data_IF_070480007854
#
_entry.id   IF_070480007854
#
_cell.length_a   1.000
_cell.length_b   1.000
_cell.length_c   1.000
_cell.angle_alpha   90.00
_cell.angle_beta   90.00
_cell.angle_gamma   90.00
#
_symmetry.space_group_name_H-M   'P 1'
#
loop_
_entity.id
_entity.type
_entity.pdbx_description
1 polymer ?
#
# COMPACT_ATOMS: atom_id res chain seq x y z
N UNK A 1 1.58 6.50 -4.76
CA UNK A 1 0.69 5.97 -3.56
C UNK A 1 1.13 7.30 -2.95
N UNK A 2 -0.12 7.48 -1.63
CA UNK A 2 0.40 8.54 -0.81
C UNK A 2 -0.20 8.20 0.47
N UNK A 3 0.34 6.96 1.11
CA UNK A 3 -0.29 6.82 2.01
C UNK A 3 1.19 7.50 3.25
N UNK A 4 0.99 8.34 4.29
CA UNK A 4 2.17 8.98 5.36
C UNK A 4 2.56 8.18 6.02
N UNK A 5 1.85 6.98 6.26
CA UNK A 5 2.19 5.59 7.14
C UNK A 5 3.39 4.77 6.67
N UNK A 6 3.33 4.49 5.19
CA UNK A 6 4.18 3.80 4.46
C UNK A 6 5.72 4.41 3.68
N UNK A 7 7.00 4.03 4.27
CA UNK A 7 7.99 4.67 3.70
C UNK A 7 8.45 4.53 2.56
N UNK A 8 9.18 5.29 1.69
CA UNK A 8 9.30 5.68 0.15
C UNK A 8 9.29 4.63 -0.81
N UNK A 9 9.55 3.58 -0.15
CA UNK A 9 9.19 2.57 -1.14
C UNK A 9 9.14 1.17 -0.22
N UNK A 10 8.60 0.26 -0.58
CA UNK A 10 8.43 -1.13 -0.07
C UNK A 10 8.20 -1.96 -1.02
N UNK A 11 9.23 -3.32 -0.76
CA UNK A 11 8.80 -4.27 -1.65
C UNK A 11 7.95 -5.38 -0.83
N UNK A 12 7.38 -5.95 -2.04
CA UNK A 12 6.03 -6.46 -1.08
C UNK A 12 6.18 -8.10 -2.16
N UNK A 13 6.34 -8.81 -0.70
CA UNK A 13 7.02 -10.60 -0.71
C UNK A 13 5.08 -11.22 -0.95
N UNK A 14 5.03 -12.21 -1.70
CA UNK A 14 4.02 -12.95 -1.68
C UNK A 14 2.93 -12.14 -2.71
N UNK A 15 2.38 -13.10 -3.46
CA UNK A 15 1.63 -12.94 -4.38
C UNK A 15 -0.33 -12.27 -4.13
N UNK A 16 -0.17 -12.67 -3.34
CA UNK A 16 -1.53 -12.13 -2.37
C UNK A 16 -1.58 -11.24 -1.75
N UNK A 17 -0.72 -10.72 -0.60
CA UNK A 17 0.08 -9.41 -0.14
C UNK A 17 -0.45 -8.24 -1.52
N UNK A 18 0.82 -8.66 -2.29
CA UNK A 18 1.08 -7.75 -3.15
C UNK A 18 -0.31 -7.24 -3.74
N UNK A 19 -0.99 -8.09 -4.56
CA UNK A 19 -2.43 -7.65 -4.61
C UNK A 19 -3.60 -7.20 -4.26
N UNK A 20 -3.09 -7.66 -2.68
CA UNK A 20 -4.15 -6.84 -1.62
C UNK A 20 -3.95 -5.64 -1.35
N UNK A 21 -2.55 -5.40 -1.09
CA UNK A 21 -1.97 -3.97 -1.34
C UNK A 21 -2.34 -3.16 -2.25
N UNK A 22 -2.04 -3.73 -3.49
CA UNK A 22 -2.72 -2.73 -5.08
C UNK A 22 -4.08 -2.70 -5.02
N UNK A 23 -5.12 -3.37 -4.68
CA UNK A 23 -6.55 -3.43 -4.40
C UNK A 23 -7.12 -2.28 -3.16
N UNK A 24 -5.62 -2.29 -2.50
CA UNK A 24 -6.14 -0.85 -1.27
C UNK A 24 -5.19 0.25 -1.38
N UNK A 25 -4.03 0.43 -2.86
CA UNK A 25 -3.24 1.41 -2.79
C UNK A 25 -4.52 2.65 -2.69
N UNK A 26 -3.88 3.43 -1.57
CA UNK A 26 -4.36 4.49 -1.21
C UNK A 26 -3.81 5.84 -1.82
N UNK A 27 -4.70 6.83 -1.77
CA UNK A 27 -3.68 8.15 -2.51
C UNK A 27 -4.43 9.44 -1.74
N UNK A 28 -4.55 10.13 -2.28
CA UNK A 28 -5.02 11.75 -2.23
C UNK A 28 -5.59 12.30 -3.10
N UNK A 29 -6.55 12.97 -2.97
CA UNK A 29 -7.66 13.56 -4.23
C UNK A 29 -6.53 14.46 -4.39
N UNK A 30 -6.69 14.48 -6.06
CA UNK A 30 -6.06 15.75 -6.73
C UNK A 30 -7.04 17.13 -6.77
N UNK A 31 -6.24 18.53 -6.86
CA UNK A 31 -6.15 19.07 -6.85
C UNK A 31 -6.90 20.06 -8.17
N UNK A 32 -7.36 18.81 -9.11
CA UNK A 32 -7.55 19.15 -10.24
C UNK A 32 -8.85 18.09 -10.76
N UNK A 33 -9.12 17.68 -9.23
CA UNK A 33 -10.82 17.29 -9.07
C UNK A 33 -11.56 18.23 -8.69
N UNK A 34 -12.85 18.36 -9.33
CA UNK A 34 -13.83 19.26 -8.49
C UNK A 34 -14.42 18.42 -7.68
N UNK A 35 -14.30 18.29 -6.66
CA UNK A 35 -14.64 18.12 -5.40
C UNK A 35 -16.26 18.51 -4.81
N UNK A 36 -16.97 17.97 -4.61
CA UNK A 36 -18.43 18.31 -3.94
C UNK A 36 -17.73 19.03 -2.53
N UNK A 37 -18.62 20.03 -2.15
CA UNK A 37 -18.60 21.08 -0.79
C UNK A 37 -18.54 19.84 0.44
N UNK A 38 -17.99 20.61 1.00
CA UNK A 38 -17.48 19.65 2.47
C UNK A 38 -16.82 18.89 2.11
N UNK A 39 -16.09 17.95 1.19
CA UNK A 39 -15.07 17.28 0.65
C UNK A 39 -13.62 17.51 0.85
N UNK A 40 -13.19 16.80 2.16
CA UNK A 40 -11.70 17.27 2.68
C UNK A 40 -10.79 16.52 1.20
N UNK A 41 -10.04 17.59 0.45
CA UNK A 41 -9.09 17.28 -0.48
C UNK A 41 -7.59 16.66 -0.18
N UNK A 42 -7.69 16.42 1.29
CA UNK A 42 -6.75 15.91 1.93
C UNK A 42 -6.73 14.40 2.54
N UNK A 43 -8.34 14.42 2.54
CA UNK A 43 -8.28 12.52 3.16
C UNK A 43 -7.97 11.58 2.34
N UNK A 44 -7.58 10.72 2.62
CA UNK A 44 -6.67 9.40 2.01
C UNK A 44 -8.50 8.62 1.09
N UNK A 45 -8.06 8.08 -0.34
CA UNK A 45 -9.19 7.43 -0.73
C UNK A 45 -8.50 6.39 -1.45
N UNK A 46 -8.72 5.39 -1.39
CA UNK A 46 -8.69 4.08 -2.02
C UNK A 46 -8.93 4.36 -3.27
N UNK A 47 -7.49 3.61 -4.11
CA UNK A 47 -7.88 3.98 -5.98
C UNK A 47 -7.40 2.29 -6.22
N UNK A 48 -7.67 1.62 -6.39
CA UNK A 48 -8.03 -0.04 -6.58
C UNK A 48 -6.85 0.15 -7.74
N UNK A 49 -5.69 -0.31 -7.79
CA UNK A 49 -4.41 -0.59 -8.57
C UNK A 49 -4.29 1.09 -9.80
N UNK A 50 -4.31 2.21 -8.66
CA UNK A 50 -4.79 3.34 -9.25
C UNK A 50 -5.26 3.04 -10.57
N UNK A 51 -6.44 2.91 -10.61
CA UNK A 51 -7.28 2.84 -11.94
C UNK A 51 -8.86 3.64 -11.36
N UNK A 52 -8.51 5.04 -11.62
CA UNK A 52 -9.84 5.86 -11.29
C UNK A 52 -10.86 5.05 -12.35
N UNK A 53 -10.78 4.82 -13.38
CA UNK A 53 -11.83 4.57 -14.21
C UNK A 53 -12.31 2.84 -14.52
N UNK A 54 -12.17 2.27 -13.23
CA UNK A 54 -12.44 0.96 -13.18
C UNK A 54 -13.81 1.00 -13.57
N UNK A 55 -14.54 0.17 -14.61
CA UNK A 55 -16.09 -0.25 -15.03
C UNK A 55 -16.00 -1.40 -14.66
N UNK A 56 -15.72 -2.85 -14.46
CA UNK A 56 -15.39 -3.90 -13.96
C UNK A 56 -15.44 -4.66 -12.82
N UNK A 57 -15.63 -5.97 -12.29
CA UNK A 57 -15.45 -6.45 -10.78
C UNK A 57 -13.86 -6.09 -10.38
N UNK A 58 -13.89 -5.92 -9.07
CA UNK A 58 -12.52 -5.50 -8.46
C UNK A 58 -11.38 -7.39 -8.52
N UNK A 59 -12.55 -7.82 -8.52
CA UNK A 59 -11.56 -9.19 -8.63
C UNK A 59 -11.31 -9.62 -9.59
N UNK A 60 -11.46 -8.94 -10.89
CA UNK A 60 -10.80 -9.49 -11.73
C UNK A 60 -9.06 -9.15 -12.08
N UNK A 61 -9.09 -7.44 -11.55
CA UNK A 61 -7.51 -7.16 -11.36
C UNK A 61 -6.68 -7.98 -10.31
N UNK A 62 -7.54 -7.67 -9.18
CA UNK A 62 -7.28 -8.64 -7.96
C UNK A 62 -6.59 -10.45 -8.56
N UNK A 63 -7.02 -10.77 -9.46
CA UNK A 63 -6.57 -12.31 -9.61
C UNK A 63 -5.73 -12.29 -11.02
N UNK A 64 -5.81 -11.39 -11.73
CA UNK A 64 -4.71 -11.08 -12.76
C UNK A 64 -3.45 -10.41 -12.45
N UNK A 65 -3.13 -9.69 -11.37
CA UNK A 65 -2.27 -9.25 -10.60
C UNK A 65 -1.48 -10.24 -9.67
N UNK A 66 -2.18 -10.70 -8.93
CA UNK A 66 -1.98 -11.73 -8.02
C UNK A 66 -1.08 -13.41 -9.02
N UNK A 67 -1.56 -13.52 -10.19
CA UNK A 67 -1.77 -14.21 -10.66
C UNK A 67 -0.34 -14.20 -11.72
N UNK A 68 -0.40 -13.05 -12.07
CA UNK A 68 1.17 -12.59 -12.91
C UNK A 68 2.22 -12.51 -12.27
N UNK A 69 2.22 -12.02 -10.77
CA UNK A 69 3.30 -11.73 -9.73
C UNK A 69 3.45 -13.47 -9.29
N UNK A 70 2.50 -14.57 -9.37
CA UNK A 70 2.84 -15.64 -8.73
C UNK A 70 3.54 -16.30 -10.01
N UNK A 71 2.84 -16.33 -11.10
CA UNK A 71 3.85 -17.26 -12.40
C UNK A 71 5.04 -16.71 -12.98
N UNK A 72 5.02 -15.53 -12.99
CA UNK A 72 5.92 -14.75 -13.54
C UNK A 72 7.17 -14.79 -12.48
N UNK A 73 7.02 -14.31 -11.78
CA UNK A 73 8.01 -14.11 -10.48
C UNK A 73 8.28 -12.65 -10.47
N UNK A 74 7.20 -12.24 -10.35
CA UNK A 74 7.72 -10.56 -10.80
C UNK A 74 7.72 -9.73 -9.28
N UNK A 75 9.05 -8.65 -9.03
CA UNK A 75 9.16 -8.09 -8.07
C UNK A 75 8.00 -7.23 -7.87
N UNK A 76 7.34 -6.80 -6.99
CA UNK A 76 6.30 -6.01 -6.50
C UNK A 76 6.92 -4.73 -5.37
N UNK A 77 7.10 -3.47 -5.87
CA UNK A 77 7.35 -2.53 -4.99
C UNK A 77 5.93 -1.32 -5.07
N UNK A 78 5.97 -0.91 -4.23
CA UNK A 78 5.32 0.30 -3.78
C UNK A 78 5.89 1.48 -3.27
N UNK A 79 5.94 2.37 -3.94
CA UNK A 79 6.38 3.69 -4.15
C UNK A 79 5.34 4.87 -4.00
N UNK A 80 5.95 5.62 -2.30
CA UNK A 80 5.14 6.18 -1.55
C UNK A 80 5.52 8.16 -2.31
N UNK A 81 4.72 8.30 -3.08
CA UNK A 81 5.08 9.90 -3.30
C UNK A 81 4.43 10.98 -2.85
N UNK A 82 4.00 10.81 -1.94
CA UNK A 82 3.31 11.22 -0.79
C UNK A 82 4.23 12.42 0.03
N UNK A 83 4.13 12.02 1.74
CA UNK A 83 4.89 12.61 2.75
C UNK A 83 4.55 10.79 3.52
N UNK A 84 5.91 11.11 4.40
CA UNK A 84 5.93 9.90 5.22
C UNK A 84 6.41 10.47 6.69
N UNK A 85 5.38 10.24 7.27
CA UNK A 85 5.17 11.14 8.45
C UNK A 85 5.31 12.32 9.24
N UNK A 86 4.51 12.96 8.06
CA UNK A 86 4.40 14.36 7.28
C UNK A 86 5.79 15.37 7.03
N UNK A 87 6.99 14.32 6.88
CA UNK A 87 8.08 14.59 5.52
C UNK A 87 7.81 14.12 4.10
N UNK A 88 7.78 15.20 3.32
CA UNK A 88 7.59 14.97 1.85
C UNK A 88 8.58 13.75 1.16
N UNK A 89 8.02 13.37 0.34
CA UNK A 89 9.11 12.29 -0.80
C UNK A 89 9.02 13.11 -1.77
N UNK A 90 10.24 13.32 -2.03
CA UNK A 90 10.62 14.50 -3.12
C UNK A 90 10.75 13.84 -4.54
N UNK A 91 10.44 14.48 -5.33
CA UNK A 91 11.03 13.87 -6.79
C UNK A 91 12.22 13.48 -7.00
N UNK A 92 13.65 13.68 -6.20
CA UNK A 92 14.84 13.55 -6.57
C UNK A 92 15.05 12.12 -5.39
N UNK A 93 14.26 11.93 -4.19
CA UNK A 93 14.23 10.90 -3.93
C UNK A 93 13.45 9.52 -4.23
N UNK A 94 12.47 9.77 -4.72
CA UNK A 94 11.79 8.59 -5.76
C UNK A 94 12.62 8.33 -7.00
N UNK A 95 13.07 9.41 -7.63
CA UNK A 95 14.01 9.02 -8.78
C UNK A 95 15.33 8.13 -8.85
N UNK A 96 16.13 8.55 -7.28
CA UNK A 96 16.79 7.78 -6.55
C UNK A 96 16.72 6.36 -6.08
N UNK A 97 15.47 6.18 -5.72
CA UNK A 97 14.81 5.23 -5.22
C UNK A 97 14.80 3.91 -6.98
N UNK A 98 14.47 4.65 -7.53
CA UNK A 98 13.88 3.67 -8.95
C UNK A 98 15.29 3.15 -9.82
N UNK A 99 16.25 4.23 -9.37
CA UNK A 99 17.40 4.23 -9.88
C UNK A 99 18.30 2.96 -9.03
N UNK A 100 18.19 3.14 -8.02
CA UNK A 100 19.10 2.09 -7.37
C UNK A 100 18.32 0.65 -7.62
N UNK A 101 16.65 0.58 -7.68
CA UNK A 101 16.48 -0.67 -7.82
C UNK A 101 16.90 -1.31 -9.72
N UNK A 102 16.42 -0.36 -10.33
CA UNK A 102 16.75 -0.95 -11.65
C UNK A 102 18.39 -1.31 -12.07
N UNK A 103 19.05 -0.68 -11.55
CA UNK A 103 20.27 -0.85 -11.40
C UNK A 103 21.34 -1.75 -10.27
N UNK A 104 20.13 -2.69 -9.51
CA UNK A 104 20.27 -3.81 -8.40
C UNK A 104 21.02 -3.50 -7.47
N UNK A 105 21.05 -1.97 -7.44
CA UNK A 105 22.20 -1.50 -5.81
C UNK A 105 21.34 -1.52 -4.87
N UNK A 106 20.20 -1.38 -5.38
CA UNK A 106 18.35 -1.89 -3.57
C UNK A 106 18.82 -2.71 -2.79
N UNK A 107 18.93 -2.20 -1.10
CA UNK A 107 19.16 -3.01 -0.21
C UNK A 107 18.50 -3.02 0.50
N UNK A 108 16.83 -4.18 0.39
CA UNK A 108 15.99 -4.48 0.99
C UNK A 108 16.19 -5.41 2.18
N UNK A 109 15.63 -4.41 3.54
CA UNK A 109 15.63 -5.38 5.00
C UNK A 109 14.14 -5.34 5.09
N UNK A 110 14.02 -6.18 5.75
CA UNK A 110 12.09 -6.65 6.56
C UNK A 110 12.17 -5.73 7.53
N UNK A 111 11.24 -4.57 7.03
CA UNK A 111 10.04 -3.99 8.01
C UNK A 111 9.01 -4.54 9.07
N UNK A 112 7.84 -5.32 7.86
CA UNK A 112 6.80 -6.18 8.62
C UNK A 112 6.77 -7.14 7.49
N UNK A 113 5.89 -8.38 7.96
CA UNK A 113 5.59 -9.41 7.69
C UNK A 113 5.39 -9.50 6.35
N UNK A 114 5.96 -10.16 5.27
CA UNK A 114 5.99 -9.86 3.96
C UNK A 114 6.46 -8.32 3.21
N UNK A 115 6.80 -7.60 4.02
CA UNK A 115 7.20 -6.51 3.70
C UNK A 115 8.55 -5.80 3.67
N UNK A 116 9.46 -4.91 2.99
CA UNK A 116 10.59 -5.00 2.57
C UNK A 116 10.78 -3.43 2.54
N UNK A 117 11.75 -2.77 3.26
CA UNK A 117 11.96 -1.39 2.62
C UNK A 117 13.77 -1.03 2.48
N UNK A 118 13.90 -0.31 1.77
CA UNK A 118 15.09 0.14 1.79
C UNK A 118 15.87 1.41 2.91
N UNK A 119 16.89 1.51 3.25
CA UNK A 119 17.55 2.94 3.75
C UNK A 119 17.24 3.71 3.21
N UNK A 120 16.90 5.01 3.40
CA UNK A 120 16.62 6.03 2.84
C UNK A 120 17.10 7.28 4.05
N UNK A 121 18.02 8.33 3.84
CA UNK A 121 18.41 9.20 4.98
C UNK A 121 17.07 9.93 5.16
N UNK A 122 16.60 10.22 6.11
CA UNK A 122 15.82 11.24 7.10
C UNK A 122 14.49 10.24 6.57
N UNK A 123 14.10 8.99 5.86
CA UNK A 123 13.05 8.53 6.14
C UNK A 123 12.79 6.84 6.48
N UNK A 124 13.53 7.16 7.76
CA UNK A 124 13.74 6.12 8.53
C UNK A 124 12.32 5.29 9.30
N UNK A 125 12.16 4.13 8.81
CA UNK A 125 10.73 3.55 9.11
C UNK A 125 10.93 2.43 10.10
N UNK A 126 11.02 3.10 11.57
CA UNK A 126 11.57 2.67 12.71
C UNK A 126 10.02 2.17 13.79
N UNK A 127 9.87 1.04 13.28
CA UNK A 127 8.37 0.07 13.98
C UNK A 127 8.38 -0.25 15.75
N UNK A 128 9.62 0.46 16.23
CA UNK A 128 10.40 0.41 17.37
C UNK A 128 9.49 1.80 18.15
N UNK A 129 9.32 2.79 17.22
CA UNK A 129 8.56 3.69 17.43
C UNK A 129 7.56 3.44 17.54
N UNK A 130 6.68 3.91 18.63
CA UNK A 130 4.95 3.76 19.42
C UNK A 130 3.95 4.09 18.21
N UNK A 131 4.22 4.95 18.19
CA UNK A 131 3.56 6.36 18.08
C UNK A 131 3.83 6.04 16.41
N UNK A 132 4.55 5.57 15.51
CA UNK A 132 4.61 5.28 14.25
C UNK A 132 4.35 4.19 14.07
N UNK A 133 4.41 2.94 14.85
CA UNK A 133 3.66 1.69 14.85
C UNK A 133 1.80 1.84 14.99
N UNK A 134 1.46 2.62 15.87
CA UNK A 134 -0.02 2.50 16.35
C UNK A 134 -0.25 2.80 14.84
N UNK A 135 0.28 4.56 14.33
CA UNK A 135 -0.20 4.93 12.64
C UNK A 135 -0.27 3.63 12.00
N UNK A 136 0.63 3.01 11.77
CA UNK A 136 0.49 2.28 10.95
C UNK A 136 -0.25 0.92 10.95
N UNK A 137 -0.22 0.41 12.16
CA UNK A 137 -1.36 -0.81 12.09
C UNK A 137 -2.67 -0.21 12.02
N UNK A 138 -3.03 1.19 12.47
CA UNK A 138 -4.48 2.07 12.08
C UNK A 138 -4.63 1.78 10.42
N UNK A 139 -3.80 2.54 9.88
CA UNK A 139 -3.26 2.59 8.47
C UNK A 139 -3.62 1.25 7.22
N UNK A 140 -3.28 0.14 8.28
CA UNK A 140 -3.26 -1.23 7.65
C UNK A 140 -4.89 -1.63 7.92
N UNK A 141 -5.05 -1.14 9.44
CA UNK A 141 -6.64 -1.91 9.37
C UNK A 141 -7.83 -1.16 8.45
N UNK A 142 -7.53 0.26 8.46
CA UNK A 142 -8.37 0.94 7.29
C UNK A 142 -8.42 0.14 5.93
N UNK A 143 -7.32 -0.41 5.50
CA UNK A 143 -7.63 -1.15 4.49
C UNK A 143 -8.44 -2.63 4.04
N UNK A 144 -8.57 -3.07 5.47
CA UNK A 144 -9.22 -3.99 5.99
C UNK A 144 -10.25 -4.07 5.83
N UNK A 145 -10.90 -2.97 6.35
CA UNK A 145 -12.54 -2.02 6.63
C UNK A 145 -12.88 -1.70 5.16
N UNK A 146 -11.77 -1.42 4.53
CA UNK A 146 -12.21 -0.99 2.97
C UNK A 146 -12.52 -2.29 2.17
N UNK A 147 -11.93 -3.41 2.31
CA UNK A 147 -12.34 -5.03 1.73
C UNK A 147 -13.67 -5.24 2.06
N UNK A 148 -13.74 -4.88 3.62
CA UNK A 148 -15.11 -5.46 3.52
C UNK A 148 -16.46 -4.40 3.68
N UNK A 149 -16.04 -2.89 3.38
CA UNK A 149 -17.17 -2.33 2.71
C UNK A 149 -17.37 -2.57 0.79
N UNK A 150 -15.91 -2.98 0.35
CA UNK A 150 -16.08 -3.50 -0.92
C UNK A 150 -16.89 -4.87 -1.02
N UNK A 151 -17.10 -5.81 -0.16
CA UNK A 151 -18.02 -6.90 -0.39
C UNK A 151 -19.35 -6.50 -0.20
N UNK A 152 -19.93 -5.27 0.59
CA UNK A 152 -21.08 -5.27 0.86
C UNK A 152 -21.82 -4.29 -0.65
N UNK A 153 -21.22 -4.11 -1.42
CA UNK A 153 -21.98 -3.57 -2.25
C UNK A 153 -22.38 -4.31 -3.75
N UNK A 154 -23.18 -5.43 -3.57
CA UNK A 154 -23.78 -6.12 -3.93
C UNK A 154 -22.73 -7.40 -3.95
N UNK A 155 -21.44 -7.76 -3.76
CA UNK A 155 -20.62 -8.57 -4.32
C UNK A 155 -19.61 -8.45 -5.30
N UNK A 156 -19.98 -7.27 -6.13
CA UNK A 156 -18.98 -6.64 -7.05
C UNK A 156 -18.10 -6.60 -7.11
N UNK A 157 -17.74 -5.67 -6.06
CA UNK A 157 -16.43 -5.70 -5.39
C UNK A 157 -15.54 -6.32 -4.67
N UNK A 158 -16.30 -7.55 -3.96
CA UNK A 158 -15.60 -8.30 -3.23
C UNK A 158 -14.59 -9.13 -3.34
N UNK A 159 -13.81 -9.68 -2.62
CA UNK A 159 -12.46 -10.09 -3.13
C UNK A 159 -12.14 -11.12 -2.08
N UNK A 160 -11.60 -12.09 -2.50
CA UNK A 160 -11.23 -13.60 -1.79
C UNK A 160 -10.67 -13.36 -0.39
N UNK A 161 -11.06 -14.11 0.19
CA UNK A 161 -10.97 -14.32 1.86
C UNK A 161 -9.09 -14.05 2.04
N UNK A 162 -8.05 -15.09 1.31
CA UNK A 162 -6.89 -15.00 0.95
C UNK A 162 -6.71 -13.21 1.11
N UNK A 163 -7.02 -12.24 0.28
CA UNK A 163 -6.45 -11.10 0.21
C UNK A 163 -6.44 -10.04 1.66
N UNK A 164 -8.05 -10.63 2.77
CA UNK A 164 -8.14 -10.35 3.79
C UNK A 164 -7.38 -10.94 4.70
N UNK A 165 -6.90 -11.65 4.33
CA UNK A 165 -5.95 -12.88 5.39
C UNK A 165 -5.03 -12.21 5.23
N UNK A 166 -4.15 -11.78 4.12
CA UNK A 166 -2.69 -11.53 3.96
C UNK A 166 -2.45 -10.28 4.42
N UNK A 167 -3.63 -9.05 4.18
CA UNK A 167 -3.54 -7.97 4.73
C UNK A 167 -3.31 -8.44 6.95
N UNK A 168 -4.30 -9.18 7.40
CA UNK A 168 -4.58 -9.61 8.41
C UNK A 168 -3.14 -9.74 9.04
N UNK A 169 -2.21 -10.66 8.74
CA UNK A 169 -1.09 -11.30 9.17
C UNK A 169 -0.21 -10.44 9.20
N UNK A 170 0.03 -8.85 8.46
CA UNK A 170 0.54 -7.98 8.81
C UNK A 170 0.43 -7.29 9.92
N UNK A 171 -0.81 -7.19 10.17
CA UNK A 171 -1.62 -6.54 11.52
C UNK A 171 -1.33 -7.06 12.74
N UNK A 172 -1.38 -8.38 12.99
CA UNK A 172 -1.64 -9.28 13.70
C UNK A 172 -0.20 -9.50 14.71
N UNK A 173 0.58 -9.63 13.42
CA UNK A 173 2.31 -9.90 14.10
C UNK A 173 2.89 -8.28 15.34
N UNK A 174 1.99 -7.48 14.83
CA UNK A 174 2.05 -6.27 15.76
C UNK A 174 1.11 -6.19 16.91
N UNK A 175 0.05 -6.89 17.22
CA UNK A 175 -0.43 -7.09 18.15
C UNK A 175 -0.46 -8.15 19.07
N UNK A 176 0.09 -9.25 18.58
CA UNK A 176 1.08 -10.49 19.48
C UNK A 176 1.95 -10.45 19.72
N UNK A 177 2.74 -9.62 19.43
CA UNK A 177 4.23 -8.94 20.27
C UNK A 177 4.18 -8.64 21.29
N UNK A 178 4.12 -9.71 22.63
CA UNK A 178 3.98 -8.93 23.99
C UNK A 178 5.76 -8.85 24.24
#
# INVERSE_FOLDING_TARGET
MKDPTLPPVLKVQGAELASAMGATLATKRSSAERLAEGVDPNALVYEPYANPFRTYPLINDYTKFRDLVKKKNVDCYIINTGDFMGKKVTKEVTLGILEAIVEGKANFKEFAPGLQTMEIEGFEADLSNQDYKEAFIKNMRARLEFLEECGKDGGLNLLPDEASEALSKVVDTFLNAK
#
